data_IF_153675037163
#
_entry.id   IF_153675037163
#
_cell.length_a   1.000
_cell.length_b   1.000
_cell.length_c   1.000
_cell.angle_alpha   90.00
_cell.angle_beta   90.00
_cell.angle_gamma   90.00
#
_symmetry.space_group_name_H-M   'P 1'
#
loop_
_entity.id
_entity.type
_entity.pdbx_description
1 polymer ?
#
# COMPACT_ATOMS: atom_id res chain seq x y z
N UNK A 1 6.39 33.71 0.66
CA UNK A 1 5.64 33.42 -0.25
C UNK A 1 4.72 32.58 0.02
N UNK A 2 3.62 32.65 -0.12
CA UNK A 2 2.61 32.28 0.39
C UNK A 2 1.98 31.26 -0.72
N UNK A 3 2.31 29.44 -1.12
CA UNK A 3 2.15 28.78 -2.35
C UNK A 3 0.25 28.36 -1.82
N UNK A 4 -0.41 29.06 -2.98
CA UNK A 4 -1.47 28.61 -2.76
C UNK A 4 -1.89 27.38 -3.31
N UNK A 5 -1.99 26.45 -2.69
CA UNK A 5 -2.46 25.21 -2.75
C UNK A 5 -3.74 25.51 -3.33
N UNK A 6 -4.37 25.79 -4.68
CA UNK A 6 -5.73 24.95 -5.51
C UNK A 6 -5.68 24.21 -5.14
N UNK A 7 -6.54 23.50 -3.95
CA UNK A 7 -7.14 22.28 -3.69
C UNK A 7 -8.27 22.27 -5.23
N UNK A 8 -8.47 20.51 -4.86
CA UNK A 8 -9.26 20.26 -6.44
C UNK A 8 -10.79 21.08 -6.13
N UNK A 9 -10.55 22.19 -7.42
CA UNK A 9 -12.07 22.35 -7.71
C UNK A 9 -12.98 21.70 -7.56
N UNK A 10 -14.31 21.29 -6.78
CA UNK A 10 -15.05 20.89 -6.84
C UNK A 10 -15.76 20.14 -7.99
N UNK A 11 -15.56 18.92 -8.04
CA UNK A 11 -16.31 18.07 -9.38
C UNK A 11 -18.00 18.18 -9.25
N UNK A 12 -18.40 20.19 -10.03
CA UNK A 12 -19.74 20.61 -9.92
C UNK A 12 -19.66 19.66 -11.54
N UNK A 13 -19.11 18.55 -11.68
CA UNK A 13 -19.98 17.99 -13.18
C UNK A 13 -21.38 17.63 -12.06
N UNK A 14 -22.62 18.06 -12.63
CA UNK A 14 -23.51 18.12 -12.08
C UNK A 14 -24.18 16.74 -12.14
N UNK A 15 -23.89 15.35 -11.37
CA UNK A 15 -24.23 14.17 -11.21
C UNK A 15 -25.74 14.24 -10.59
N UNK A 16 -26.57 13.99 -11.71
CA UNK A 16 -28.13 13.26 -10.74
C UNK A 16 -28.10 12.91 -9.46
N UNK A 17 -28.58 12.99 -8.40
CA UNK A 17 -28.32 12.39 -7.28
C UNK A 17 -28.89 10.91 -7.50
N UNK A 18 -27.94 10.01 -7.16
CA UNK A 18 -28.52 8.76 -7.30
C UNK A 18 -29.85 8.32 -6.18
N UNK A 19 -30.41 7.19 -6.43
CA UNK A 19 -31.93 7.46 -6.07
C UNK A 19 -31.47 6.02 -4.60
N UNK A 20 -30.51 5.76 -4.46
CA UNK A 20 -29.54 5.63 -3.62
C UNK A 20 -29.32 6.53 -2.43
N UNK A 21 -29.48 7.44 -2.89
CA UNK A 21 -29.06 8.96 -1.76
C UNK A 21 -29.91 9.66 -1.37
N UNK A 22 -31.03 9.32 -2.16
CA UNK A 22 -32.43 10.23 -2.54
C UNK A 22 -33.51 9.96 -0.58
N UNK A 23 -34.41 10.76 -0.19
CA UNK A 23 -34.99 10.36 0.43
C UNK A 23 -36.48 10.10 -0.16
N UNK A 24 -37.14 9.24 0.90
CA UNK A 24 -38.49 8.36 -0.06
C UNK A 24 -39.59 9.15 -0.90
N UNK A 25 -38.94 10.51 0.05
CA UNK A 25 -40.37 11.26 -0.46
C UNK A 25 -39.77 12.30 -2.24
N UNK A 26 -38.41 12.33 -2.02
CA UNK A 26 -38.07 12.71 -3.29
C UNK A 26 -38.07 11.81 -4.14
N UNK A 27 -38.44 10.36 -3.98
CA UNK A 27 -38.37 9.49 -4.97
C UNK A 27 -39.68 9.29 -5.27
N UNK A 28 -40.65 9.37 -4.79
CA UNK A 28 -42.50 9.50 -4.58
C UNK A 28 -42.83 10.83 -5.36
N UNK A 29 -41.47 12.10 -5.61
CA UNK A 29 -42.40 13.58 -6.50
C UNK A 29 -41.66 12.89 -7.58
N UNK A 30 -40.81 12.20 -7.82
CA UNK A 30 -39.61 11.81 -9.27
C UNK A 30 -40.89 11.00 -9.84
N UNK A 31 -41.15 10.40 -9.44
CA UNK A 31 -41.95 8.76 -9.69
C UNK A 31 -43.34 9.45 -10.04
N UNK A 32 -44.03 10.68 -9.74
CA UNK A 32 -45.07 11.10 -10.10
C UNK A 32 -44.66 12.31 -11.64
N UNK A 33 -43.74 12.69 -11.70
CA UNK A 33 -43.14 14.25 -12.46
C UNK A 33 -42.85 12.69 -13.98
N UNK A 34 -42.04 12.08 -13.31
CA UNK A 34 -41.32 10.58 -14.79
C UNK A 34 -42.08 9.48 -14.95
N UNK A 35 -42.34 9.12 -16.58
CA UNK A 35 -42.60 7.96 -16.55
C UNK A 35 -41.53 6.96 -15.92
N UNK A 36 -41.91 5.70 -15.59
CA UNK A 36 -40.76 4.71 -14.76
C UNK A 36 -39.96 4.19 -15.81
N UNK A 37 -40.28 4.12 -17.49
CA UNK A 37 -39.27 4.00 -17.87
C UNK A 37 -38.07 4.61 -18.27
N UNK A 38 -38.66 6.02 -18.30
CA UNK A 38 -37.60 7.45 -18.29
C UNK A 38 -36.08 6.89 -17.12
N UNK A 39 -36.86 6.52 -15.53
CA UNK A 39 -36.25 6.55 -14.76
C UNK A 39 -35.34 5.46 -14.58
N UNK A 40 -36.13 4.08 -15.35
CA UNK A 40 -34.80 3.00 -15.57
C UNK A 40 -34.01 3.31 -16.63
N UNK A 41 -34.46 3.80 -17.65
CA UNK A 41 -32.96 4.22 -18.69
C UNK A 41 -32.17 4.86 -17.88
N UNK A 42 -32.41 5.66 -17.40
CA UNK A 42 -31.51 7.23 -16.86
C UNK A 42 -30.69 6.22 -15.82
N UNK A 43 -31.54 5.34 -14.62
CA UNK A 43 -30.68 4.91 -13.82
C UNK A 43 -29.76 3.75 -14.47
N UNK A 44 -29.75 2.83 -15.31
CA UNK A 44 -28.96 1.98 -16.38
C UNK A 44 -28.08 2.93 -17.12
N UNK A 45 -28.28 4.00 -17.42
CA UNK A 45 -26.91 4.56 -17.83
C UNK A 45 -25.84 5.21 -16.65
N UNK A 46 -27.15 5.76 -15.18
CA UNK A 46 -25.87 5.80 -14.53
C UNK A 46 -24.86 4.31 -14.22
N UNK A 47 -25.37 3.32 -13.83
CA UNK A 47 -24.69 2.02 -13.95
C UNK A 47 -23.76 1.97 -14.78
N UNK A 48 -24.01 2.44 -15.79
CA UNK A 48 -22.84 2.50 -16.79
C UNK A 48 -21.64 2.98 -16.65
N UNK A 49 -22.15 3.99 -16.17
CA UNK A 49 -20.59 4.95 -15.82
C UNK A 49 -20.28 4.58 -14.84
N UNK A 50 -20.96 3.66 -13.43
CA UNK A 50 -20.34 3.56 -11.97
C UNK A 50 -18.83 2.91 -12.39
N UNK A 51 -18.54 2.23 -13.40
CA UNK A 51 -17.26 1.90 -13.67
C UNK A 51 -16.12 3.08 -14.08
N UNK A 52 -16.38 4.09 -14.55
CA UNK A 52 -15.57 5.22 -15.35
C UNK A 52 -15.47 5.81 -14.02
N UNK A 53 -16.25 6.31 -13.30
CA UNK A 53 -16.38 6.81 -12.32
C UNK A 53 -15.54 6.37 -10.52
N UNK A 54 -15.68 5.29 -10.72
CA UNK A 54 -14.71 4.20 -9.56
C UNK A 54 -13.45 4.27 -10.03
N UNK A 55 -12.95 3.92 -11.65
CA UNK A 55 -11.81 3.98 -12.25
C UNK A 55 -11.18 5.81 -11.65
N UNK A 56 -11.78 6.65 -12.08
CA UNK A 56 -11.21 8.10 -11.80
C UNK A 56 -10.93 8.08 -10.13
N UNK A 57 -11.86 7.78 -9.51
CA UNK A 57 -11.64 7.96 -8.37
C UNK A 57 -10.64 6.96 -7.71
N UNK A 58 -10.36 5.80 -8.40
CA UNK A 58 -9.04 5.13 -7.95
C UNK A 58 -7.89 5.21 -8.47
N UNK A 59 -7.75 6.06 -9.42
CA UNK A 59 -7.00 6.70 -10.36
C UNK A 59 -6.38 8.41 -9.68
N UNK A 60 -7.46 8.90 -9.17
CA UNK A 60 -6.82 9.94 -8.15
C UNK A 60 -6.21 9.52 -6.89
N UNK A 61 -6.59 8.05 -6.21
CA UNK A 61 -6.53 8.11 -4.89
C UNK A 61 -5.15 7.22 -4.97
N UNK A 62 -4.60 6.74 -6.34
CA UNK A 62 -3.77 5.98 -6.44
C UNK A 62 -2.45 6.78 -6.60
N UNK A 63 -2.87 8.31 -7.37
CA UNK A 63 -2.03 9.17 -7.71
C UNK A 63 -1.13 9.83 -6.59
N UNK A 64 -2.23 9.77 -5.27
CA UNK A 64 -1.72 10.38 -4.43
C UNK A 64 -0.91 9.77 -3.57
N UNK A 65 -0.95 8.19 -3.60
CA UNK A 65 -0.14 7.22 -2.62
C UNK A 65 0.79 6.45 -3.58
N UNK A 66 0.42 6.34 -4.93
CA UNK A 66 1.24 5.90 -5.81
C UNK A 66 2.10 6.99 -6.61
N UNK A 67 3.13 7.30 -6.55
CA UNK A 67 4.38 7.93 -7.82
C UNK A 67 3.82 7.30 -8.83
N UNK A 68 3.79 8.21 -9.67
CA UNK A 68 3.78 7.89 -10.92
C UNK A 68 4.81 7.08 -11.27
N UNK A 69 5.17 5.81 -12.23
CA UNK A 69 6.70 4.76 -12.89
C UNK A 69 6.78 5.54 -13.26
N UNK A 70 6.45 6.41 -14.39
CA UNK A 70 7.60 7.29 -15.58
C UNK A 70 8.15 8.22 -14.71
N UNK A 71 7.77 8.99 -13.92
CA UNK A 71 8.96 9.73 -12.46
C UNK A 71 9.63 8.43 -11.49
N UNK A 72 9.60 7.68 -11.35
CA UNK A 72 10.53 6.75 -10.58
C UNK A 72 10.95 6.01 -11.47
N UNK A 73 11.35 5.18 -12.75
CA UNK A 73 12.09 4.80 -13.84
C UNK A 73 12.95 6.08 -14.02
N UNK A 74 12.56 7.41 -13.91
CA UNK A 74 13.50 8.35 -14.74
C UNK A 74 14.87 8.73 -13.94
N UNK A 75 15.92 7.89 -13.86
CA UNK A 75 16.94 7.96 -13.45
C UNK A 75 17.97 9.04 -14.75
N UNK A 76 18.76 10.09 -14.01
CA UNK A 76 19.55 11.20 -14.28
C UNK A 76 20.79 10.36 -14.33
N UNK A 77 21.96 9.81 -14.96
CA UNK A 77 23.07 9.70 -14.05
C UNK A 77 23.86 10.31 -14.54
N UNK A 78 23.84 11.64 -15.27
CA UNK A 78 24.88 12.89 -15.21
C UNK A 78 24.64 13.66 -14.65
N UNK A 79 23.59 14.09 -13.88
CA UNK A 79 23.40 14.78 -13.00
C UNK A 79 24.27 14.07 -10.79
N UNK A 80 23.60 13.28 -11.20
CA UNK A 80 24.45 11.68 -9.95
C UNK A 80 25.98 12.18 -9.92
N UNK A 81 26.41 11.99 -11.01
CA UNK A 81 28.15 12.10 -10.85
C UNK A 81 28.96 13.75 -11.06
N UNK A 82 27.79 14.42 -11.32
CA UNK A 82 28.09 15.69 -10.92
C UNK A 82 27.71 15.77 -9.60
N UNK A 83 26.88 15.67 -8.95
CA UNK A 83 26.44 15.95 -7.35
C UNK A 83 27.69 14.79 -6.43
N UNK A 84 27.85 14.10 -7.12
CA UNK A 84 28.99 12.72 -6.71
C UNK A 84 30.54 13.65 -6.49
N UNK A 85 30.71 14.09 -7.57
CA UNK A 85 31.86 14.68 -8.15
C UNK A 85 32.37 16.01 -6.99
N UNK A 86 31.06 16.94 -6.61
CA UNK A 86 31.02 17.97 -6.15
C UNK A 86 31.16 17.52 -4.64
N UNK A 87 30.50 16.57 -4.12
CA UNK A 87 30.95 15.92 -2.16
C UNK A 87 31.83 15.29 -2.33
N UNK A 88 32.44 14.61 -3.21
CA UNK A 88 33.89 13.89 -3.39
C UNK A 88 35.08 15.38 -3.20
N UNK A 89 34.50 16.37 -3.71
CA UNK A 89 35.44 17.59 -3.61
C UNK A 89 35.56 18.42 -2.23
N UNK A 90 34.20 18.32 -1.68
CA UNK A 90 33.64 18.52 -0.52
C UNK A 90 34.46 17.80 0.76
N UNK A 91 34.38 16.35 0.36
CA UNK A 91 34.81 15.31 1.24
C UNK A 91 34.03 14.77 2.34
N UNK A 92 32.49 14.71 1.80
CA UNK A 92 31.29 15.12 2.13
C UNK A 92 30.32 13.86 1.78
N UNK A 93 31.35 13.13 1.14
CA UNK A 93 30.21 11.89 0.23
C UNK A 93 29.19 10.97 1.19
N UNK A 94 29.67 10.82 1.96
CA UNK A 94 28.57 9.84 3.15
C UNK A 94 27.63 10.68 3.85
N UNK A 95 27.85 11.72 3.63
CA UNK A 95 26.84 12.89 4.11
C UNK A 95 25.50 13.04 3.11
N UNK A 96 26.00 13.12 1.69
CA UNK A 96 25.43 13.64 0.77
C UNK A 96 25.06 11.69 0.04
N UNK A 97 25.05 10.85 0.25
CA UNK A 97 24.85 9.71 -0.16
C UNK A 97 23.31 8.98 1.35
N UNK A 98 23.80 9.55 2.39
CA UNK A 98 22.41 9.42 3.30
C UNK A 98 21.55 9.87 3.26
N UNK A 99 21.49 11.42 3.05
CA UNK A 99 20.44 12.56 2.79
C UNK A 99 19.22 11.99 1.34
N UNK A 100 20.57 11.70 0.37
CA UNK A 100 20.00 11.55 -0.78
C UNK A 100 19.17 9.85 -1.06
N UNK A 101 19.52 9.04 -0.24
CA UNK A 101 18.57 7.70 0.05
C UNK A 101 17.76 7.75 0.87
N UNK A 102 17.61 8.79 2.16
CA UNK A 102 16.79 9.18 2.94
C UNK A 102 15.49 9.88 2.14
N UNK A 103 15.74 10.69 1.72
CA UNK A 103 14.64 11.61 0.79
C UNK A 103 14.32 10.99 -0.31
N UNK A 104 14.76 10.08 -1.11
CA UNK A 104 14.20 9.41 -2.16
C UNK A 104 13.60 8.20 -1.74
N UNK A 105 13.89 7.59 -0.22
CA UNK A 105 13.04 6.46 0.22
C UNK A 105 12.04 6.97 1.17
N UNK A 106 11.91 8.23 1.73
CA UNK A 106 10.31 8.39 2.21
C UNK A 106 9.52 9.03 0.89
N UNK A 107 10.20 9.57 -0.51
CA UNK A 107 9.17 10.24 -1.59
C UNK A 107 8.94 8.98 -2.41
N UNK A 108 9.56 7.76 -2.43
CA UNK A 108 9.38 6.94 -2.69
C UNK A 108 8.90 5.50 -2.34
N UNK A 109 8.72 5.50 -1.15
CA UNK A 109 8.39 4.28 0.09
C UNK A 109 6.86 3.62 -0.48
N UNK A 110 5.42 4.25 -1.24
CA UNK A 110 4.61 3.53 -1.65
C UNK A 110 5.10 2.51 -2.76
N UNK A 111 5.90 3.22 -3.84
CA UNK A 111 6.30 2.40 -4.74
C UNK A 111 7.55 1.10 -4.52
N UNK A 112 7.98 1.41 -3.56
CA UNK A 112 9.34 -0.24 -2.97
C UNK A 112 8.55 -1.04 -2.28
N UNK A 113 7.59 -0.40 -1.47
CA UNK A 113 6.72 -1.70 -1.13
C UNK A 113 5.66 -2.18 -2.05
N UNK A 114 5.32 -1.48 -3.02
CA UNK A 114 4.54 -2.49 -4.04
C UNK A 114 5.74 -3.31 -4.71
N UNK A 115 6.64 -2.62 -4.83
CA UNK A 115 8.20 -3.70 -5.63
C UNK A 115 8.12 -4.72 -4.66
N UNK A 116 8.33 -4.67 -3.20
CA UNK A 116 8.16 -5.58 -2.29
C UNK A 116 6.93 -6.92 -2.51
N UNK A 117 5.89 -6.28 -2.09
CA UNK A 117 4.84 -7.19 -2.29
C UNK A 117 4.45 -7.71 -3.84
N UNK A 118 4.78 -7.02 -4.61
CA UNK A 118 4.63 -7.89 -5.78
C UNK A 118 5.82 -8.89 -6.17
N UNK A 119 6.88 -8.74 -5.36
CA UNK A 119 8.24 -9.70 -5.45
C UNK A 119 7.79 -11.03 -4.87
N UNK A 120 7.00 -10.10 -3.87
CA UNK A 120 6.47 -11.69 -2.42
C UNK A 120 5.60 -12.30 -3.08
N UNK A 121 4.54 -12.05 -3.83
CA UNK A 121 3.53 -12.65 -4.34
C UNK A 121 4.05 -13.56 -5.16
N UNK A 122 5.01 -12.89 -6.30
CA UNK A 122 5.79 -13.78 -7.32
C UNK A 122 6.18 -14.97 -6.50
N UNK A 123 7.36 -14.47 -5.44
CA UNK A 123 8.02 -15.90 -4.90
C UNK A 123 6.78 -16.92 -4.00
N UNK A 124 5.70 -16.30 -3.44
CA UNK A 124 5.34 -17.53 -3.19
C UNK A 124 4.24 -18.12 -4.09
N UNK A 125 3.60 -17.21 -5.35
CA UNK A 125 3.01 -18.80 -6.55
C UNK A 125 4.22 -18.93 -7.05
N UNK A 126 5.41 -18.80 -6.86
CA UNK A 126 6.46 -19.73 -8.32
C UNK A 126 6.87 -20.89 -7.01
N UNK A 127 6.25 -20.77 -6.26
CA UNK A 127 7.07 -21.70 -4.97
C UNK A 127 5.64 -22.97 -5.09
N UNK A 128 5.32 -23.86 -5.66
CA UNK A 128 4.19 -25.07 -5.18
C UNK A 128 4.30 -25.82 -3.74
N UNK A 129 5.20 -25.64 -3.12
CA UNK A 129 5.60 -26.40 -1.81
C UNK A 129 5.31 -25.09 -1.10
N UNK A 130 5.21 -24.25 -0.94
CA UNK A 130 4.80 -22.99 -0.52
C UNK A 130 3.41 -22.47 -0.02
N UNK A 131 2.74 -22.88 -1.32
CA UNK A 131 1.48 -23.14 -1.21
C UNK A 131 0.66 -24.39 -1.32
N UNK A 132 1.13 -25.35 -1.19
CA UNK A 132 0.60 -26.05 -0.48
C UNK A 132 0.42 -26.78 0.89
N UNK A 133 1.67 -25.82 1.53
CA UNK A 133 2.07 -25.79 3.17
C UNK A 133 0.97 -24.44 3.98
N UNK A 134 0.89 -23.04 2.59
CA UNK A 134 -0.22 -22.39 3.21
C UNK A 134 -1.33 -22.80 2.99
N UNK A 135 -1.91 -23.47 2.17
CA UNK A 135 -2.89 -24.40 2.19
C UNK A 135 -3.43 -25.39 3.01
N UNK A 136 -2.51 -26.05 3.51
CA UNK A 136 -2.46 -27.16 4.75
C UNK A 136 -2.59 -26.61 5.65
N UNK A 137 -2.12 -25.24 6.20
CA UNK A 137 -2.50 -24.19 7.73
C UNK A 137 -3.76 -23.66 7.34
N UNK A 138 -4.14 -22.96 6.12
CA UNK A 138 -5.12 -22.22 5.83
C UNK A 138 -6.38 -23.56 6.20
N UNK A 139 -6.32 -24.73 5.67
CA UNK A 139 -7.62 -25.53 5.61
C UNK A 139 -7.39 -26.24 7.17
N UNK A 140 -6.00 -26.35 8.08
CA UNK A 140 -6.00 -26.70 9.06
C UNK A 140 -6.99 -25.87 10.51
N UNK A 141 -6.68 -24.61 10.02
CA UNK A 141 -7.05 -23.49 10.80
C UNK A 141 -8.61 -23.41 10.75
N UNK A 142 -8.88 -23.40 9.09
CA UNK A 142 -10.43 -23.35 9.12
C UNK A 142 -11.40 -24.77 9.42
N UNK A 143 -10.52 -26.03 9.31
CA UNK A 143 -11.05 -27.62 10.45
C UNK A 143 -10.93 -26.66 11.76
N UNK A 144 -10.04 -26.42 12.27
CA UNK A 144 -10.05 -26.53 13.87
C UNK A 144 -11.28 -25.83 14.19
N UNK A 145 -11.17 -24.33 13.42
CA UNK A 145 -12.07 -23.69 13.89
C UNK A 145 -13.84 -23.64 13.70
N UNK A 146 -13.84 -24.66 12.80
CA UNK A 146 -15.14 -25.55 12.43
C UNK A 146 -15.87 -26.38 13.42
N UNK A 147 -14.89 -27.19 14.11
CA UNK A 147 -14.67 -28.47 14.86
C UNK A 147 -15.43 -27.87 16.15
N UNK A 148 -16.85 -28.23 16.84
CA UNK A 148 -17.15 -28.53 17.58
C UNK A 148 -16.29 -28.81 18.94
N UNK A 149 -15.44 -29.42 18.99
CA UNK A 149 -14.63 -29.84 20.07
C UNK A 149 -13.83 -28.94 20.64
N UNK A 150 -13.02 -28.14 19.39
CA UNK A 150 -12.38 -26.70 20.02
C UNK A 150 -13.18 -25.61 20.37
N UNK A 151 -14.30 -25.35 20.01
CA UNK A 151 -15.25 -24.23 20.60
C UNK A 151 -15.65 -24.96 21.85
N UNK A 152 -16.39 -25.63 21.97
CA UNK A 152 -17.41 -26.17 22.85
C UNK A 152 -16.49 -27.38 24.26
N UNK A 153 -15.56 -27.79 23.95
CA UNK A 153 -14.83 -28.58 24.94
C UNK A 153 -13.63 -28.17 25.32
N UNK A 154 -13.85 -27.66 26.68
CA UNK A 154 -12.38 -27.46 27.49
C UNK A 154 -10.98 -28.56 27.16
N UNK A 155 -10.35 -27.75 26.25
CA UNK A 155 -8.64 -29.07 26.81
C UNK A 155 -8.39 -29.02 27.96
N UNK A 156 -8.13 -30.00 28.29
CA UNK A 156 -7.20 -30.61 29.63
C UNK A 156 -5.96 -30.66 29.35
N UNK A 157 -4.74 -30.28 30.04
CA UNK A 157 -3.82 -30.63 30.21
C UNK A 157 -3.39 -31.47 31.49
N UNK A 158 -2.93 -32.67 30.89
CA UNK A 158 -2.23 -33.57 32.18
C UNK A 158 -1.03 -33.44 32.33
N UNK A 159 -0.29 -32.83 33.61
CA UNK A 159 1.19 -32.16 33.75
C UNK A 159 0.81 -33.29 35.67
N UNK A 160 1.90 -33.95 35.73
CA UNK A 160 1.94 -34.72 37.35
C UNK A 160 0.64 -35.33 37.72
N UNK A 161 -0.84 -36.00 36.75
CA UNK A 161 -1.45 -35.91 37.49
C UNK A 161 -2.88 -35.02 37.46
N UNK A 162 -2.55 -34.10 37.89
CA UNK A 162 -3.75 -33.24 37.53
C UNK A 162 -3.93 -32.54 36.57
N UNK A 163 -5.45 -32.40 35.93
CA UNK A 163 -5.74 -32.28 34.75
C UNK A 163 -6.25 -30.46 34.80
N UNK A 164 -5.38 -30.19 34.26
CA UNK A 164 -5.67 -27.86 33.74
C UNK A 164 -5.93 -27.92 32.80
N UNK A 165 -7.68 -27.12 32.90
CA UNK A 165 -8.77 -27.15 32.17
C UNK A 165 -7.74 -25.66 31.40
N UNK A 166 -7.49 -25.32 30.12
CA UNK A 166 -6.95 -24.58 29.27
C UNK A 166 -7.79 -23.62 28.44
N UNK A 167 -7.84 -22.38 29.03
CA UNK A 167 -9.11 -21.26 28.21
C UNK A 167 -8.45 -21.31 27.01
N UNK A 168 -9.42 -21.09 26.11
CA UNK A 168 -9.85 -20.45 24.82
C UNK A 168 -8.30 -19.76 23.76
N UNK A 169 -7.86 -19.22 24.97
CA UNK A 169 -6.63 -18.00 24.63
C UNK A 169 -5.23 -19.31 24.61
N UNK A 170 -5.49 -19.89 25.28
CA UNK A 170 -4.30 -20.76 25.67
C UNK A 170 -4.00 -21.91 24.35
N UNK A 171 -4.96 -22.04 23.97
CA UNK A 171 -5.46 -22.97 23.03
C UNK A 171 -5.24 -22.57 21.11
N UNK A 172 -5.57 -21.31 21.20
CA UNK A 172 -5.25 -20.68 20.21
C UNK A 172 -3.86 -20.45 19.86
N UNK A 173 -3.31 -20.25 21.31
CA UNK A 173 -1.65 -19.91 21.07
C UNK A 173 -0.84 -21.16 20.95
N UNK A 174 -1.66 -22.58 21.28
CA UNK A 174 -0.85 -23.34 21.29
C UNK A 174 -1.11 -24.40 19.65
N UNK A 175 -2.17 -23.52 18.79
CA UNK A 175 -2.77 -23.89 17.81
C UNK A 175 -1.66 -22.83 16.38
N UNK A 176 -1.24 -21.83 17.56
CA UNK A 176 -0.19 -20.31 16.36
C UNK A 176 0.91 -21.28 16.79
N UNK A 177 1.39 -22.09 17.25
CA UNK A 177 2.71 -22.13 17.76
C UNK A 177 3.71 -23.03 16.17
N UNK A 178 2.78 -23.99 16.01
CA UNK A 178 2.91 -24.84 14.61
C UNK A 178 3.00 -23.69 13.52
N UNK A 179 2.10 -22.81 13.63
CA UNK A 179 1.81 -21.64 12.20
C UNK A 179 2.96 -21.05 12.48
N UNK A 180 3.31 -20.21 13.56
CA UNK A 180 4.49 -19.54 13.58
C UNK A 180 6.09 -20.41 13.01
N UNK A 181 6.28 -21.30 13.53
CA UNK A 181 7.32 -22.06 12.83
C UNK A 181 7.43 -23.04 11.67
N UNK A 182 6.06 -22.55 11.36
CA UNK A 182 6.10 -23.20 9.90
C UNK A 182 6.63 -21.68 8.65
N UNK A 183 5.57 -20.64 9.34
CA UNK A 183 5.94 -19.54 8.90
C UNK A 183 7.28 -18.37 8.60
N UNK A 184 8.43 -19.46 9.95
CA UNK A 184 9.55 -18.89 10.21
C UNK A 184 10.25 -19.72 8.97
N UNK A 185 10.05 -21.06 9.41
CA UNK A 185 10.88 -22.00 8.55
C UNK A 185 10.95 -21.74 6.92
N UNK A 186 9.91 -21.25 6.53
CA UNK A 186 9.23 -21.51 5.22
C UNK A 186 8.83 -20.26 4.54
N UNK A 187 8.58 -19.30 5.11
CA UNK A 187 8.10 -17.88 4.98
C UNK A 187 9.74 -16.79 4.87
N UNK A 188 9.84 -17.05 5.89
CA UNK A 188 11.31 -16.57 6.64
C UNK A 188 12.40 -16.61 5.42
N UNK A 189 12.80 -17.25 4.75
CA UNK A 189 13.82 -17.53 3.67
C UNK A 189 13.20 -16.40 2.62
N UNK A 190 11.68 -16.62 2.10
CA UNK A 190 11.55 -16.30 0.97
C UNK A 190 11.05 -14.69 1.23
N UNK A 191 10.90 -14.36 2.54
CA UNK A 191 10.43 -12.61 2.93
C UNK A 191 11.71 -11.99 3.49
N UNK A 192 12.89 -12.85 3.62
CA UNK A 192 14.68 -12.52 3.41
C UNK A 192 14.82 -12.11 1.92
N UNK A 193 15.04 -13.15 1.30
CA UNK A 193 15.40 -13.37 -0.19
C UNK A 193 14.60 -12.15 -1.20
N UNK A 194 12.78 -12.00 -0.78
CA UNK A 194 12.23 -10.55 -1.44
C UNK A 194 12.79 -9.18 -0.86
N UNK A 195 13.32 -9.12 0.40
CA UNK A 195 13.53 -7.58 1.16
C UNK A 195 15.09 -7.65 0.97
N UNK A 196 16.08 -8.40 0.40
CA UNK A 196 17.20 -8.24 -0.10
C UNK A 196 16.91 -7.62 -1.52
N UNK A 197 16.37 -8.52 -2.41
CA UNK A 197 16.44 -8.34 -3.72
C UNK A 197 15.73 -7.04 -3.94
N UNK A 198 14.25 -6.36 -3.38
CA UNK A 198 13.71 -5.68 -3.50
C UNK A 198 14.51 -4.38 -2.70
N UNK A 199 14.86 -4.70 -1.40
CA UNK A 199 15.50 -3.58 -0.46
C UNK A 199 16.65 -3.51 -1.40
N UNK A 200 17.96 -3.87 -2.09
CA UNK A 200 18.71 -4.00 -2.70
C UNK A 200 18.41 -3.01 -4.07
N UNK A 201 17.34 -3.11 -4.91
CA UNK A 201 16.95 -2.17 -5.91
C UNK A 201 16.68 -1.05 -5.47
N UNK A 202 15.74 -1.17 -4.24
CA UNK A 202 15.55 -0.02 -3.79
C UNK A 202 16.64 0.92 -3.44
N UNK A 203 17.60 0.63 -2.65
CA UNK A 203 18.68 1.09 -2.48
C UNK A 203 19.46 1.37 -3.44
N UNK A 204 19.65 0.79 -4.56
CA UNK A 204 20.75 1.20 -5.37
C UNK A 204 19.69 2.74 -6.32
N UNK A 205 17.94 2.76 -6.40
CA UNK A 205 17.46 3.38 -7.15
C UNK A 205 17.94 4.38 -6.21
N UNK A 206 17.49 4.47 -4.92
CA UNK A 206 17.71 5.14 -3.85
C UNK A 206 19.02 6.12 -3.91
N UNK A 207 19.92 5.76 -4.77
CA UNK A 207 21.27 6.19 -4.67
C UNK A 207 21.27 6.63 -5.87
N UNK A 208 21.03 6.08 -6.75
CA UNK A 208 21.09 6.78 -8.15
C UNK A 208 19.97 7.57 -8.20
N UNK A 209 18.88 8.35 -7.90
CA UNK A 209 18.54 9.19 -8.38
C UNK A 209 18.86 10.49 -7.78
N UNK A 210 19.10 11.67 -8.67
CA UNK A 210 19.52 12.96 -7.91
C UNK A 210 17.80 13.42 -7.35
N UNK A 211 18.53 13.91 -6.75
CA UNK A 211 17.57 15.08 -5.54
C UNK A 211 16.88 16.40 -6.48
N UNK A 212 15.43 16.57 -6.71
CA UNK A 212 15.27 17.83 -6.96
C UNK A 212 15.33 19.03 -6.64
N UNK A 213 14.94 19.08 -4.98
CA UNK A 213 15.14 19.83 -4.28
C UNK A 213 16.11 20.67 -3.78
N UNK A 214 17.47 20.59 -4.67
CA UNK A 214 18.48 21.42 -4.94
C UNK A 214 18.42 22.67 -5.34
N UNK A 215 17.28 22.74 -6.02
CA UNK A 215 17.01 24.11 -6.62
C UNK A 215 16.78 25.03 -6.45
N UNK A 216 15.55 25.03 -4.75
CA UNK A 216 14.97 25.68 -4.27
C UNK A 216 15.87 26.36 -3.64
N UNK A 217 17.26 25.87 -3.03
CA UNK A 217 18.29 26.45 -2.03
C UNK A 217 18.78 27.55 -2.48
N UNK A 218 19.53 27.14 -3.88
CA UNK A 218 20.00 28.19 -4.66
C UNK A 218 19.26 29.44 -4.75
N UNK A 219 17.77 29.16 -5.47
CA UNK A 219 16.99 30.89 -5.62
C UNK A 219 16.50 31.18 -4.17
N UNK A 220 16.34 30.62 -3.17
CA UNK A 220 16.17 31.11 -1.84
C UNK A 220 17.52 32.04 -0.63
N UNK A 221 18.87 31.35 -1.36
CA UNK A 221 19.94 32.28 -1.01
C UNK A 221 20.42 33.69 -1.71
N UNK A 222 20.01 33.83 -2.98
CA UNK A 222 20.27 35.25 -3.92
C UNK A 222 19.37 35.95 -3.42
N UNK A 223 17.63 35.96 -3.04
CA UNK A 223 17.12 37.21 -2.44
C UNK A 223 17.56 37.78 -1.10
N UNK A 224 18.18 36.93 -0.52
CA UNK A 224 18.58 38.19 1.01
C UNK A 224 20.10 39.07 0.57
N UNK A 225 19.94 39.57 -0.36
CA UNK A 225 21.18 40.38 -0.66
C UNK A 225 21.24 41.45 -1.17
N UNK A 226 19.64 42.05 -1.64
CA UNK A 226 19.41 42.92 -2.08
C UNK A 226 18.62 43.52 -1.01
N UNK A 227 18.95 44.03 0.22
CA UNK A 227 18.32 45.03 0.94
C UNK A 227 19.54 46.24 1.72
N UNK A 228 19.44 47.02 1.23
CA UNK A 228 20.56 48.28 1.68
C UNK A 228 19.87 48.67 3.01
#
# INVERSE_FOLDING_TARGET
AGGAGRGPTSIEGGSAPSLLSMNPAAIARELASKPVTQIIQDQGRQLLNVPRLAARAYTAVANRYLRPWNEFGRLRPGRILEGFRSASRRGEIQVHLQRNVLANTQRFLPNYLFLFLAMLFMFVCTSPMLLVALAGVGGGWGHALRSDEFRNRPWTLAIGGMQVPMGSNAKMAILSLPTLLFLHFFMGPVLWSAALCTGGVSLAHAALRDRDDRRDEDDAGGHAQELP
#
